data_IF_484310457955
#
_entry.id   IF_484310457955
#
_cell.length_a   1.000
_cell.length_b   1.000
_cell.length_c   1.000
_cell.angle_alpha   90.00
_cell.angle_beta   90.00
_cell.angle_gamma   90.00
#
_symmetry.space_group_name_H-M   'P 1'
#
loop_
_entity.id
_entity.type
_entity.pdbx_description
1 polymer ?
#
# COMPACT_ATOMS: atom_id res chain seq x y z
N UNK A 1 -8.46 -12.77 -36.50
CA UNK A 1 -7.17 -13.40 -36.18
C UNK A 1 -6.99 -12.74 -34.74
N UNK A 2 -7.30 -12.81 -33.45
CA UNK A 2 -7.27 -12.22 -32.28
C UNK A 2 -5.95 -12.11 -32.02
N UNK A 3 -5.17 -10.59 -32.14
CA UNK A 3 -4.34 -10.05 -31.86
C UNK A 3 -4.10 -10.24 -30.19
N UNK A 4 -3.06 -11.40 -30.03
CA UNK A 4 -2.53 -11.43 -28.66
C UNK A 4 -2.13 -10.28 -28.01
N UNK A 5 -3.02 -9.57 -27.43
CA UNK A 5 -2.43 -7.92 -26.38
C UNK A 5 -0.52 -8.33 -26.41
N UNK A 6 -0.08 -6.37 -26.15
CA UNK A 6 1.29 -6.67 -25.71
C UNK A 6 1.23 -7.46 -24.24
N UNK A 7 2.34 -7.83 -23.87
CA UNK A 7 2.70 -8.57 -22.43
C UNK A 7 2.76 -7.57 -21.37
N UNK A 8 2.52 -7.61 -20.03
CA UNK A 8 2.62 -6.78 -19.12
C UNK A 8 4.07 -6.63 -18.68
N UNK A 9 4.54 -5.26 -18.39
CA UNK A 9 6.02 -4.69 -18.50
C UNK A 9 6.14 -4.89 -16.56
N UNK A 10 7.05 -4.90 -15.63
CA UNK A 10 7.30 -4.56 -14.71
C UNK A 10 6.56 -3.40 -13.90
N UNK A 11 6.67 -1.98 -14.76
CA UNK A 11 5.99 -1.22 -14.66
C UNK A 11 4.88 -1.22 -14.33
N UNK A 12 4.37 -2.09 -15.12
CA UNK A 12 2.68 -2.34 -15.63
C UNK A 12 2.23 -3.17 -14.16
N UNK A 13 2.71 -3.80 -13.80
CA UNK A 13 2.64 -4.78 -12.84
C UNK A 13 2.56 -3.80 -11.82
N UNK A 14 3.42 -3.19 -10.97
CA UNK A 14 3.81 -2.09 -10.14
C UNK A 14 2.42 -1.51 -10.16
N UNK A 15 2.53 -0.97 -11.15
CA UNK A 15 0.80 0.13 -11.29
C UNK A 15 -0.48 -0.67 -11.18
N UNK A 16 -0.59 -1.76 -11.20
CA UNK A 16 -1.86 -2.33 -11.16
C UNK A 16 -1.98 -3.04 -9.28
N UNK A 17 0.25 -2.86 -9.05
CA UNK A 17 -0.34 -3.58 -7.46
C UNK A 17 -0.67 -2.92 -7.03
N UNK A 18 -0.50 -1.53 -6.88
CA UNK A 18 -0.58 0.17 -6.36
C UNK A 18 -2.18 0.67 -6.50
N UNK A 19 -2.69 0.60 -7.67
CA UNK A 19 -4.49 0.71 -7.74
C UNK A 19 -4.81 -0.51 -7.13
N UNK A 20 -4.15 -2.05 -6.72
CA UNK A 20 -5.07 -2.33 -6.08
C UNK A 20 -5.12 -2.09 -4.84
N UNK A 21 -3.90 -1.93 -4.34
CA UNK A 21 -3.54 -1.74 -2.37
C UNK A 21 -4.78 -0.53 -2.58
N UNK A 22 -4.28 0.48 -3.31
CA UNK A 22 -5.35 1.82 -3.05
C UNK A 22 -7.17 1.41 -2.88
N UNK A 23 -7.40 0.67 -3.67
CA UNK A 23 -9.00 0.68 -3.30
C UNK A 23 -9.53 -0.83 -3.15
N UNK A 24 -8.76 -1.47 -2.46
CA UNK A 24 -8.53 -2.80 -1.63
C UNK A 24 -8.83 -3.00 -0.20
N UNK A 25 -8.28 -1.92 0.48
CA UNK A 25 -7.76 -1.62 1.71
C UNK A 25 -8.53 -0.47 2.12
N UNK A 26 -9.33 -0.11 1.43
CA UNK A 26 -10.20 1.14 1.96
C UNK A 26 -11.43 0.37 3.09
N UNK A 27 -11.27 0.72 3.77
CA UNK A 27 -12.36 -0.01 5.38
C UNK A 27 -13.38 0.28 5.12
N UNK A 28 -13.53 1.48 4.78
CA UNK A 28 -15.18 2.39 4.94
C UNK A 28 -15.91 1.87 3.64
N UNK A 29 -15.13 1.26 2.53
CA UNK A 29 -15.84 0.94 1.46
C UNK A 29 -15.91 -0.86 1.65
N UNK A 30 -14.57 -1.32 1.93
CA UNK A 30 -14.91 -2.89 2.12
C UNK A 30 -16.22 -3.71 1.77
N UNK A 31 -16.91 -3.28 3.19
CA UNK A 31 -18.02 -4.16 3.64
C UNK A 31 -18.62 -4.39 2.44
N UNK A 32 -18.93 -3.41 2.03
CA UNK A 32 -20.40 -3.08 0.81
C UNK A 32 -20.26 -2.77 -0.55
N UNK A 33 -18.85 -2.68 -1.18
CA UNK A 33 -18.37 -2.98 -2.57
C UNK A 33 -18.72 -4.36 -3.38
N UNK A 34 -19.17 -4.00 -4.48
CA UNK A 34 -19.31 -5.23 -5.34
C UNK A 34 -18.04 -5.15 -5.95
N UNK A 35 -17.54 -6.16 -5.84
CA UNK A 35 -15.86 -6.79 -6.75
C UNK A 35 -15.99 -6.18 -7.84
N UNK A 36 -16.96 -6.20 -8.95
CA UNK A 36 -17.03 -5.38 -10.20
C UNK A 36 -16.55 -4.38 -10.20
N UNK A 37 -17.45 -3.21 -9.47
CA UNK A 37 -17.37 -1.60 -8.98
C UNK A 37 -15.58 -1.55 -8.34
N UNK A 38 -15.24 -2.43 -8.35
CA UNK A 38 -13.53 -2.35 -7.22
C UNK A 38 -13.00 -2.19 -8.53
N UNK A 39 -13.09 -3.12 -9.23
CA UNK A 39 -11.79 -3.51 -10.22
C UNK A 39 -12.49 -2.06 -11.15
N UNK A 40 -13.72 -1.96 -11.63
CA UNK A 40 -13.35 -0.71 -12.47
C UNK A 40 -12.86 0.68 -11.63
N UNK A 41 -13.03 0.78 -10.63
CA UNK A 41 -11.97 1.73 -9.76
C UNK A 41 -10.68 1.58 -10.34
N UNK A 42 -10.40 0.41 -10.29
CA UNK A 42 -8.81 -0.01 -10.01
C UNK A 42 -8.09 0.34 -11.58
N UNK A 43 -9.42 -0.08 -12.38
CA UNK A 43 -8.76 0.13 -14.21
C UNK A 43 -8.50 1.30 -14.19
N UNK A 44 -9.90 2.65 -13.67
CA UNK A 44 -9.72 3.85 -13.80
C UNK A 44 -8.63 4.27 -13.54
N UNK A 45 -8.23 4.25 -12.17
CA UNK A 45 -6.14 4.75 -11.11
C UNK A 45 -5.10 4.30 -12.42
N UNK A 46 -5.44 2.77 -13.02
CA UNK A 46 -4.22 2.53 -13.80
C UNK A 46 -4.38 2.86 -15.09
N UNK A 47 -5.12 2.88 -15.68
CA UNK A 47 -5.23 3.29 -17.04
C UNK A 47 -4.59 5.44 -16.92
N UNK A 48 -5.33 6.00 -15.85
CA UNK A 48 -4.80 7.04 -15.35
C UNK A 48 -3.20 7.55 -15.84
N UNK A 49 -2.85 7.00 -14.63
CA UNK A 49 -1.19 6.59 -14.46
C UNK A 49 -0.28 6.22 -15.82
N UNK A 50 -0.68 5.43 -16.61
CA UNK A 50 -0.20 4.66 -17.75
C UNK A 50 0.03 5.75 -18.57
N UNK A 51 -1.23 6.88 -18.97
CA UNK A 51 -1.02 7.72 -19.67
C UNK A 51 0.06 8.80 -19.46
N UNK A 52 0.30 8.91 -17.93
CA UNK A 52 1.43 9.80 -17.53
C UNK A 52 2.36 9.15 -17.53
N UNK A 53 2.57 7.90 -17.10
CA UNK A 53 4.28 7.76 -16.85
C UNK A 53 4.91 7.17 -18.29
N UNK A 54 4.57 6.80 -19.16
CA UNK A 54 5.10 6.25 -19.89
C UNK A 54 5.07 5.97 -21.50
N UNK A 55 3.09 6.63 -22.02
CA UNK A 55 2.53 6.23 -23.53
C UNK A 55 2.33 4.40 -22.92
N UNK A 56 1.87 3.62 -22.11
CA UNK A 56 1.90 2.72 -22.05
C UNK A 56 0.16 2.34 -22.77
N UNK A 57 -0.33 0.97 -22.82
CA UNK A 57 -1.47 0.92 -23.37
C UNK A 57 -2.65 0.68 -22.54
N UNK A 58 -3.62 1.11 -22.18
CA UNK A 58 -4.43 0.89 -21.66
C UNK A 58 -5.08 -0.34 -21.74
N UNK A 59 -5.25 -0.92 -20.24
CA UNK A 59 -6.08 -2.56 -20.11
C UNK A 59 -7.14 -2.63 -20.01
N UNK A 60 -7.85 -3.83 -20.02
CA UNK A 60 -9.34 -3.88 -19.56
C UNK A 60 -9.42 -4.04 -17.98
N UNK A 61 -10.55 -4.43 -17.21
CA UNK A 61 -10.70 -4.76 -16.01
C UNK A 61 -10.18 -6.52 -15.97
N UNK A 62 -10.58 -6.71 -16.61
CA UNK A 62 -10.19 -8.38 -16.80
C UNK A 62 -8.77 -8.72 -17.10
N UNK A 63 -8.15 -8.03 -18.56
CA UNK A 63 -6.91 -8.37 -17.91
C UNK A 63 -5.76 -7.64 -16.77
N UNK A 64 -6.20 -6.74 -16.13
CA UNK A 64 -5.63 -6.36 -14.95
C UNK A 64 -6.14 -7.36 -13.84
N UNK A 65 -7.24 -8.08 -13.64
CA UNK A 65 -7.50 -9.04 -12.57
C UNK A 65 -7.22 -10.54 -13.33
N UNK A 66 -6.60 -11.01 -13.95
CA UNK A 66 -6.29 -12.02 -14.38
C UNK A 66 -4.32 -12.01 -14.15
N UNK A 67 -3.80 -10.61 -14.54
CA UNK A 67 -2.61 -10.55 -13.86
C UNK A 67 -2.47 -10.42 -12.89
N UNK A 68 -3.08 -9.65 -11.88
CA UNK A 68 -2.27 -9.50 -10.88
C UNK A 68 -2.99 -10.82 -9.75
N UNK A 69 -3.90 -12.12 -10.16
CA UNK A 69 -4.29 -12.87 -9.70
C UNK A 69 -3.19 -13.84 -9.79
N UNK A 70 -2.26 -13.94 -10.87
CA UNK A 70 -0.90 -14.36 -10.98
C UNK A 70 0.40 -13.68 -10.01
N UNK A 71 -0.05 -12.75 -10.31
CA UNK A 71 1.03 -11.80 -9.43
C UNK A 71 0.64 -12.51 -7.65
N UNK A 72 -0.51 -11.85 -7.27
CA UNK A 72 -0.89 -12.52 -5.94
C UNK A 72 -0.73 -14.04 -5.61
N UNK A 73 -0.84 -14.88 -6.39
CA UNK A 73 -0.36 -16.25 -6.32
C UNK A 73 0.79 -17.00 -5.74
N UNK A 74 1.78 -15.94 -6.71
CA UNK A 74 3.05 -16.02 -7.14
C UNK A 74 3.88 -15.42 -5.67
N UNK A 75 3.59 -14.11 -5.46
CA UNK A 75 3.89 -13.91 -4.45
C UNK A 75 3.88 -14.52 -2.69
N UNK A 76 2.54 -14.96 -2.46
CA UNK A 76 1.92 -15.40 -1.42
C UNK A 76 2.78 -16.94 -1.45
N UNK A 77 3.02 -17.94 -2.70
CA UNK A 77 3.85 -19.03 -2.31
C UNK A 77 5.33 -18.60 -1.96
N UNK A 78 5.82 -17.19 -3.15
CA UNK A 78 6.77 -16.68 -2.70
C UNK A 78 7.51 -16.78 -0.95
N UNK A 79 6.44 -15.87 -0.51
CA UNK A 79 6.23 -15.28 0.81
C UNK A 79 6.23 -16.66 1.79
N UNK A 80 6.04 -17.77 1.49
CA UNK A 80 5.96 -18.79 2.00
C UNK A 80 7.16 -19.32 2.37
N UNK A 81 7.55 -19.23 1.16
CA UNK A 81 9.14 -19.89 0.69
C UNK A 81 10.48 -19.00 1.56
N UNK A 82 9.76 -17.73 1.82
CA UNK A 82 10.76 -17.07 2.44
C UNK A 82 10.94 -17.27 3.66
N UNK A 83 9.53 -17.09 4.78
CA UNK A 83 9.50 -18.11 6.25
C UNK A 83 10.37 -19.33 6.05
N UNK A 84 10.03 -20.21 5.25
CA UNK A 84 10.72 -21.40 5.73
C UNK A 84 12.08 -20.91 5.29
N UNK A 85 12.38 -20.83 4.91
CA UNK A 85 14.24 -20.02 4.53
C UNK A 85 14.58 -19.41 6.05
N UNK A 86 13.95 -18.77 6.13
CA UNK A 86 14.31 -17.74 7.61
C UNK A 86 13.95 -18.85 8.74
N UNK A 87 13.23 -19.68 8.98
CA UNK A 87 12.71 -21.00 9.93
C UNK A 87 14.07 -21.89 9.95
N UNK A 88 14.44 -21.99 8.66
CA UNK A 88 15.64 -22.79 8.57
C UNK A 88 17.10 -22.24 8.86
N UNK A 89 16.85 -21.16 8.49
CA UNK A 89 18.39 -20.67 8.91
C UNK A 89 18.05 -19.52 10.67
N UNK A 90 18.91 -20.87 11.56
CA UNK A 90 18.74 -20.34 13.17
C UNK A 90 19.96 -19.92 13.27
N UNK A 91 21.14 -19.71 12.65
CA UNK A 91 22.18 -19.37 12.76
C UNK A 91 22.70 -18.36 11.91
N UNK A 92 22.76 -17.16 11.97
CA UNK A 92 23.61 -16.16 11.59
C UNK A 92 23.85 -15.43 10.29
N UNK A 93 22.86 -16.37 9.27
CA UNK A 93 23.31 -16.33 7.84
C UNK A 93 23.16 -14.58 7.10
N UNK A 94 23.40 -14.37 6.32
CA UNK A 94 23.01 -13.31 5.83
C UNK A 94 22.11 -13.24 4.95
N UNK A 95 21.06 -11.65 4.48
CA UNK A 95 19.69 -11.82 4.31
C UNK A 95 20.28 -12.45 3.05
N UNK A 96 20.97 -12.12 2.28
CA UNK A 96 20.84 -12.49 0.57
C UNK A 96 21.00 -13.87 0.69
N UNK A 97 21.58 -14.90 1.58
CA UNK A 97 21.12 -16.14 1.66
C UNK A 97 20.10 -16.82 1.85
N UNK A 98 18.86 -16.30 2.87
CA UNK A 98 17.48 -16.34 3.13
C UNK A 98 16.91 -16.34 1.94
N UNK A 99 17.15 -15.13 0.96
CA UNK A 99 16.82 -14.76 -0.37
C UNK A 99 17.17 -15.75 -1.38
N UNK A 100 18.50 -16.18 -1.46
CA UNK A 100 18.52 -17.34 -2.43
C UNK A 100 17.91 -18.61 -2.15
N UNK A 101 17.81 -18.98 -0.88
CA UNK A 101 17.58 -20.18 -0.51
C UNK A 101 15.88 -20.25 -0.96
N UNK A 102 15.16 -19.21 -0.31
CA UNK A 102 13.86 -19.00 -0.80
C UNK A 102 13.52 -19.05 -2.59
N UNK A 103 14.23 -18.31 -3.30
CA UNK A 103 14.02 -18.50 -4.80
C UNK A 103 13.97 -19.94 -5.19
N UNK A 104 15.26 -20.90 -4.54
CA UNK A 104 15.30 -22.02 -4.73
C UNK A 104 14.50 -23.18 -3.88
N UNK A 105 13.75 -22.88 -3.23
CA UNK A 105 12.18 -23.39 -2.86
C UNK A 105 11.51 -22.71 -3.64
N UNK A 106 11.03 -21.57 -4.20
CA UNK A 106 9.83 -21.13 -5.06
C UNK A 106 10.11 -21.96 -6.39
N UNK A 107 10.94 -22.17 -6.78
CA UNK A 107 11.40 -22.91 -7.55
C UNK A 107 10.96 -24.55 -7.74
N UNK A 108 11.41 -25.09 -6.59
CA UNK A 108 10.44 -26.42 -6.35
C UNK A 108 9.60 -26.39 -6.07
N UNK A 109 8.73 -25.61 -5.49
CA UNK A 109 7.23 -25.70 -5.56
C UNK A 109 6.17 -25.50 -6.10
N UNK A 110 6.78 -24.21 -7.65
CA UNK A 110 5.77 -23.66 -8.04
C UNK A 110 5.43 -24.93 -9.08
N UNK A 111 3.92 -24.72 -9.55
CA UNK A 111 3.79 -25.91 -10.17
C UNK A 111 4.57 -26.40 -11.65
N UNK A 112 5.12 -25.35 -11.96
CA UNK A 112 5.85 -25.03 -13.30
C UNK A 112 7.16 -25.25 -13.18
N UNK A 113 7.75 -24.98 -12.09
CA UNK A 113 9.46 -25.18 -11.32
C UNK A 113 10.02 -24.16 -12.08
N UNK A 114 8.88 -22.76 -12.65
CA UNK A 114 9.58 -21.56 -12.81
C UNK A 114 10.17 -20.93 -12.05
N UNK A 115 11.33 -19.92 -12.64
CA UNK A 115 11.52 -18.81 -11.57
C UNK A 115 10.78 -17.85 -11.18
N UNK A 116 10.96 -17.25 -9.75
CA UNK A 116 9.94 -15.94 -9.17
C UNK A 116 10.34 -14.76 -10.11
N UNK A 117 9.60 -14.07 -10.84
CA UNK A 117 9.34 -13.47 -11.66
C UNK A 117 8.76 -12.14 -11.23
N UNK A 118 8.07 -11.62 -10.31
CA UNK A 118 7.67 -10.79 -9.49
C UNK A 118 8.31 -9.83 -8.17
N UNK A 119 10.01 -9.42 -8.14
CA UNK A 119 10.59 -9.16 -7.22
C UNK A 119 9.75 -7.81 -6.66
N UNK A 120 9.70 -7.17 -7.90
CA UNK A 120 9.13 -5.61 -8.51
C UNK A 120 7.84 -5.66 -7.13
N UNK A 121 6.63 -6.55 -7.76
CA UNK A 121 5.52 -6.43 -6.96
C UNK A 121 5.56 -6.75 -5.35
N UNK A 122 6.55 -7.77 -5.11
CA UNK A 122 6.85 -8.13 -3.81
C UNK A 122 6.88 -7.14 -2.83
N UNK A 123 7.82 -6.53 -3.20
CA UNK A 123 8.00 -5.05 -2.60
C UNK A 123 7.02 -3.85 -2.18
N UNK A 124 6.09 -4.60 -2.96
CA UNK A 124 5.29 -3.32 -2.97
C UNK A 124 4.36 -4.02 -2.11
N UNK A 125 3.81 -5.59 -2.06
CA UNK A 125 2.63 -6.16 -1.56
C UNK A 125 3.09 -6.90 0.07
N UNK A 126 4.54 -7.15 0.20
CA UNK A 126 4.71 -7.68 1.47
C UNK A 126 4.48 -7.45 2.63
N UNK A 127 3.80 -6.20 3.09
CA UNK A 127 3.87 -5.64 4.13
C UNK A 127 2.15 -5.26 4.21
N UNK A 128 1.00 -5.89 3.39
CA UNK A 128 -0.26 -5.61 3.64
C UNK A 128 -0.30 -6.94 4.19
N UNK A 129 -1.80 -6.56 4.92
CA UNK A 129 -2.29 -7.82 5.57
C UNK A 129 -2.55 -8.82 4.92
N UNK A 130 -2.85 -9.24 4.03
CA UNK A 130 -3.02 -10.09 3.00
C UNK A 130 -1.66 -11.16 2.92
N UNK A 131 -0.67 -10.53 2.72
CA UNK A 131 0.56 -11.31 2.60
C UNK A 131 1.92 -11.02 3.52
N UNK A 132 1.30 -10.58 4.96
CA UNK A 132 2.20 -10.66 6.01
C UNK A 132 1.50 -11.60 6.77
N UNK A 133 2.43 -12.33 6.78
CA UNK A 133 2.22 -13.70 7.45
C UNK A 133 2.34 -13.36 8.89
N UNK A 134 1.05 -14.06 9.65
CA UNK A 134 1.43 -14.13 11.24
C UNK A 134 2.33 -13.92 11.83
N UNK A 135 2.60 -13.07 12.43
CA UNK A 135 4.76 -13.13 13.40
C UNK A 135 3.69 -14.44 14.36
N UNK A 136 4.71 -15.76 14.62
CA UNK A 136 4.31 -16.46 15.54
C UNK A 136 5.26 -15.35 16.57
N UNK A 137 3.74 -14.91 17.44
CA UNK A 137 4.01 -14.64 18.85
C UNK A 137 4.59 -15.85 19.82
N UNK A 138 6.20 -15.62 19.90
CA UNK A 138 6.73 -16.90 20.57
C UNK A 138 5.48 -16.26 22.49
N UNK A 139 4.73 -16.94 22.25
CA UNK A 139 4.21 -16.71 23.59
C UNK A 139 4.99 -17.03 24.67
N UNK A 140 5.65 -16.04 25.37
CA UNK A 140 6.31 -16.35 26.13
C UNK A 140 5.73 -17.30 27.34
N UNK A 141 6.14 -18.78 27.23
CA UNK A 141 6.10 -19.11 28.63
C UNK A 141 6.79 -18.52 29.70
N UNK A 142 6.22 -17.94 30.54
CA UNK A 142 6.34 -17.55 31.65
C UNK A 142 4.86 -16.72 32.17
N UNK A 143 3.99 -17.52 32.66
CA UNK A 143 3.15 -17.04 33.59
C UNK A 143 3.54 -17.52 34.85
N UNK A 144 4.08 -16.60 36.30
CA UNK A 144 3.95 -16.96 37.19
C UNK A 144 3.38 -17.43 38.25
N UNK A 145 3.09 -18.71 38.64
CA UNK A 145 2.39 -19.33 39.98
C UNK A 145 2.02 -18.60 40.93
N UNK A 146 1.18 -17.97 41.46
CA UNK A 146 0.42 -17.47 42.72
C UNK A 146 -0.57 -18.47 43.27
N UNK A 147 -0.37 -18.53 44.43
CA UNK A 147 -1.35 -19.67 45.79
C UNK A 147 -2.41 -19.34 45.85
N UNK A 148 -3.47 -20.23 45.85
CA UNK A 148 -4.85 -20.23 46.38
C UNK A 148 -5.66 -21.55 47.06
N UNK A 149 -4.66 -22.23 47.33
CA UNK A 149 -5.35 -23.94 48.21
C UNK A 149 -6.36 -23.41 49.29
N UNK A 150 -7.39 -24.25 49.76
CA UNK A 150 -7.31 -24.71 50.84
C UNK A 150 -8.36 -26.28 50.12
N UNK A 151 -8.12 -27.53 50.88
CA UNK A 151 -9.10 -28.47 51.41
C UNK A 151 -9.19 -29.65 50.06
N UNK A 152 -9.54 -31.09 50.91
CA UNK A 152 -8.79 -31.68 51.47
C UNK A 152 -9.87 -33.56 51.23
N UNK A 153 -8.43 -34.47 51.51
CA UNK A 153 -8.61 -35.67 51.81
C UNK A 153 -7.78 -36.64 51.43
N UNK A 154 -6.56 -37.10 51.83
CA UNK A 154 -6.53 -38.65 52.78
C UNK A 154 -6.26 -39.25 52.03
N UNK A 155 -4.80 -40.13 51.92
CA UNK A 155 -4.80 -41.27 52.84
C UNK A 155 -3.39 -41.84 52.38
N UNK A 156 -2.73 -41.99 53.72
CA UNK A 156 -1.75 -43.35 53.70
C UNK A 156 -0.66 -43.98 52.64
N UNK A 157 0.28 -44.42 53.37
CA UNK A 157 0.98 -45.06 54.29
C UNK A 157 2.73 -44.30 54.08
N UNK A 158 3.63 -44.25 55.32
CA UNK A 158 4.37 -44.90 56.41
C UNK A 158 5.70 -45.53 55.63
N UNK A 159 6.76 -45.64 56.60
CA UNK A 159 8.41 -46.19 56.63
C UNK A 159 8.87 -46.96 55.63
N UNK A 160 10.14 -46.95 55.32
CA UNK A 160 11.10 -46.81 57.09
C UNK A 160 12.65 -47.08 56.15
N UNK A 161 13.52 -46.57 56.12
CA UNK A 161 15.22 -46.55 56.76
C UNK A 161 15.91 -47.88 56.26
N UNK A 162 17.33 -48.21 56.53
CA UNK A 162 18.28 -47.86 55.40
C UNK A 162 18.67 -48.68 55.35
N UNK A 163 19.92 -49.19 54.16
CA UNK A 163 21.35 -50.21 54.52
C UNK A 163 22.60 -49.53 53.96
N UNK A 164 23.55 -49.29 54.04
CA UNK A 164 25.04 -49.16 54.08
C UNK A 164 25.79 -49.92 53.41
N UNK A 165 26.34 -49.08 52.83
CA UNK A 165 27.80 -50.11 52.43
C UNK A 165 29.11 -49.77 50.89
N UNK A 166 30.07 -48.85 51.19
CA UNK A 166 31.33 -49.00 50.82
C UNK A 166 32.00 -47.86 50.35
N UNK A 167 32.95 -47.27 50.79
CA UNK A 167 34.02 -46.23 50.10
C UNK A 167 34.89 -47.10 49.86
N UNK A 168 36.37 -46.09 49.14
CA UNK A 168 36.51 -44.71 49.35
C UNK A 168 37.33 -44.60 47.70
N UNK A 169 38.31 -42.82 47.66
CA UNK A 169 38.53 -42.32 47.24
C UNK A 169 39.12 -40.81 47.74
N UNK A 170 39.47 -41.02 48.34
CA UNK A 170 40.62 -39.71 49.03
C UNK A 170 40.54 -38.11 47.57
N UNK A 171 40.51 -37.28 48.45
CA UNK A 171 41.79 -36.21 48.48
C UNK A 171 42.27 -35.30 47.67
N UNK A 172 42.19 -33.72 47.87
CA UNK A 172 43.54 -32.78 47.48
C UNK A 172 42.63 -31.53 47.20
N UNK A 173 42.44 -30.57 48.26
CA UNK A 173 42.79 -29.62 47.93
C UNK A 173 43.02 -28.51 47.15
N UNK A 174 42.99 -27.11 46.91
CA UNK A 174 42.22 -25.90 47.25
C UNK A 174 42.72 -24.96 46.43
N UNK A 175 41.70 -23.81 46.66
CA UNK A 175 41.79 -22.46 46.71
C UNK A 175 42.46 -21.95 45.61
N UNK A 176 42.18 -21.23 44.51
CA UNK A 176 42.63 -19.59 44.21
C UNK A 176 42.76 -19.26 42.81
N UNK A 177 41.03 -17.65 42.88
CA UNK A 177 41.87 -16.86 42.25
C UNK A 177 40.12 -15.96 42.20
N UNK A 178 39.73 -15.50 43.18
CA UNK A 178 38.77 -14.10 43.11
C UNK A 178 39.97 -12.87 43.17
N UNK A 179 39.51 -12.29 41.15
CA UNK A 179 40.38 -11.49 41.30
C UNK A 179 40.49 -10.71 39.62
N UNK A 180 39.74 -11.46 38.64
CA UNK A 180 39.87 -11.22 37.55
C UNK A 180 38.81 -10.93 36.54
N UNK A 181 37.73 -10.29 37.51
CA UNK A 181 36.88 -10.16 36.17
C UNK A 181 35.31 -9.30 36.31
N UNK A 182 36.08 -8.65 38.01
CA UNK A 182 35.42 -7.24 37.98
C UNK A 182 35.71 -5.89 37.35
N UNK A 183 37.12 -5.74 36.55
CA UNK A 183 37.79 -4.94 36.12
C UNK A 183 37.76 -4.57 34.82
N UNK A 184 36.52 -5.07 33.97
CA UNK A 184 36.10 -5.23 32.76
C UNK A 184 34.96 -4.65 32.46
N UNK A 185 34.14 -3.79 33.28
CA UNK A 185 32.70 -2.92 33.13
C UNK A 185 33.51 -1.38 33.37
N UNK A 186 34.38 -0.67 32.89
CA UNK A 186 34.70 0.32 32.89
C UNK A 186 35.38 0.92 31.81
N UNK A 187 35.38 0.42 30.52
CA UNK A 187 35.27 0.97 29.20
C UNK A 187 35.11 0.45 28.10
N UNK A 188 33.50 0.85 28.03
CA UNK A 188 32.87 1.26 26.82
C UNK A 188 33.48 2.05 25.60
N UNK A 189 34.90 1.67 25.34
CA UNK A 189 35.67 2.07 24.19
C UNK A 189 34.74 2.06 22.61
N UNK A 190 33.62 2.90 22.03
CA UNK A 190 33.22 2.84 21.63
C UNK A 190 33.28 2.02 20.59
N UNK A 191 32.98 1.56 19.64
CA UNK A 191 33.49 0.84 18.59
C UNK A 191 33.27 1.71 17.24
N UNK A 192 34.34 2.12 16.50
CA UNK A 192 34.23 3.34 15.55
C UNK A 192 33.33 3.16 14.51
N UNK A 193 33.55 1.39 13.75
CA UNK A 193 32.76 1.04 12.51
C UNK A 193 31.37 0.78 13.59
N UNK A 194 30.43 0.37 14.64
CA UNK A 194 29.43 0.70 15.03
C UNK A 194 28.87 2.19 15.27
N UNK A 195 29.46 3.12 15.07
CA UNK A 195 29.12 4.42 14.93
C UNK A 195 28.95 5.02 13.71
N UNK A 196 29.86 4.11 12.63
CA UNK A 196 30.14 4.68 11.24
C UNK A 196 28.62 4.10 10.74
N UNK A 197 28.56 2.52 10.94
CA UNK A 197 27.28 1.97 10.61
C UNK A 197 25.58 2.56 10.90
N UNK A 198 25.77 3.14 11.87
CA UNK A 198 24.53 4.07 12.39
C UNK A 198 24.11 4.43 12.19
N UNK A 199 25.19 6.10 11.62
CA UNK A 199 25.21 6.93 10.94
C UNK A 199 25.04 7.30 9.34
N UNK A 200 25.49 5.95 8.58
CA UNK A 200 24.87 5.73 6.93
C UNK A 200 23.58 5.26 7.69
N UNK A 201 23.07 4.36 8.28
CA UNK A 201 21.81 3.82 8.72
C UNK A 201 20.60 5.10 8.55
N UNK A 202 21.41 6.20 9.32
CA UNK A 202 20.35 7.32 9.26
C UNK A 202 20.62 8.16 8.16
N UNK A 203 21.46 8.32 7.83
CA UNK A 203 21.78 8.71 6.63
C UNK A 203 20.24 8.24 5.21
N UNK A 204 20.61 7.21 4.86
CA UNK A 204 19.88 6.51 4.18
C UNK A 204 18.33 6.44 4.21
N UNK A 205 17.82 6.50 6.23
CA UNK A 205 16.51 6.45 6.39
C UNK A 205 15.83 7.94 5.76
N UNK A 206 16.89 9.18 5.49
CA UNK A 206 16.41 10.39 5.97
C UNK A 206 16.24 10.64 4.44
N UNK A 207 17.35 9.76 3.34
CA UNK A 207 16.89 10.40 1.94
C UNK A 207 16.01 9.46 1.49
N UNK A 208 15.65 8.34 1.99
CA UNK A 208 14.83 7.49 1.51
C UNK A 208 12.94 8.01 2.39
N UNK A 209 12.75 8.91 3.13
CA UNK A 209 12.33 9.63 3.64
C UNK A 209 11.64 11.33 2.53
N UNK A 210 13.23 11.78 2.23
CA UNK A 210 12.66 13.03 1.19
C UNK A 210 12.63 12.24 -0.18
N UNK A 211 13.17 11.77 -0.61
CA UNK A 211 12.32 10.80 -1.87
C UNK A 211 11.22 10.25 -1.79
N UNK A 212 10.48 10.33 -0.28
CA UNK A 212 8.75 9.83 -0.65
C UNK A 212 8.06 11.18 -0.35
N UNK A 213 8.57 12.10 0.06
CA UNK A 213 8.10 13.62 0.67
C UNK A 213 8.15 13.78 -1.38
N UNK A 214 9.49 14.34 -1.58
CA UNK A 214 9.44 14.75 -3.08
C UNK A 214 8.35 13.59 -3.65
N UNK A 215 8.33 12.62 -4.06
CA UNK A 215 7.11 11.98 -4.53
C UNK A 215 6.20 12.52 -4.36
N UNK A 216 5.63 12.46 -3.00
CA UNK A 216 4.02 12.53 -2.79
C UNK A 216 4.32 14.23 -3.19
N UNK A 217 5.13 15.09 -3.22
CA UNK A 217 4.44 16.28 -3.90
C UNK A 217 4.51 16.49 -5.08
N UNK A 218 5.51 15.83 -6.23
CA UNK A 218 5.26 15.83 -7.18
C UNK A 218 3.75 15.40 -7.41
N UNK A 219 2.99 13.87 -6.88
CA UNK A 219 1.71 13.46 -7.35
C UNK A 219 0.80 14.62 -7.02
N UNK A 220 0.84 15.07 -5.97
CA UNK A 220 -0.14 16.45 -5.58
C UNK A 220 -0.24 17.39 -7.16
N UNK A 221 0.95 18.09 -7.22
CA UNK A 221 1.24 18.94 -8.07
C UNK A 221 0.34 18.66 -9.81
N UNK A 222 0.51 17.03 -9.97
CA UNK A 222 -0.15 16.44 -11.06
C UNK A 222 -1.37 16.18 -10.94
N UNK A 223 -1.79 15.59 -10.18
CA UNK A 223 -3.22 15.78 -9.19
C UNK A 223 -4.09 17.66 -9.73
N UNK A 224 -3.42 18.72 -9.34
CA UNK A 224 -3.86 19.97 -9.26
C UNK A 224 -3.85 20.12 -11.02
N UNK A 225 -2.85 20.00 -11.56
CA UNK A 225 -2.70 20.35 -13.07
C UNK A 225 -3.75 19.57 -13.66
N UNK A 226 -4.45 18.54 -13.59
CA UNK A 226 -5.29 18.15 -14.11
C UNK A 226 -6.73 18.39 -13.89
N UNK A 227 -7.03 19.00 -12.07
CA UNK A 227 -8.05 19.56 -11.99
C UNK A 227 -8.15 20.75 -12.67
N UNK A 228 -7.25 21.35 -12.98
CA UNK A 228 -7.07 22.54 -13.74
C UNK A 228 -7.39 22.18 -15.48
N UNK A 229 -6.99 21.54 -16.03
CA UNK A 229 -7.01 21.36 -16.73
C UNK A 229 -9.15 20.88 -17.26
N UNK A 230 -9.30 19.81 -16.38
CA UNK A 230 -10.74 19.53 -16.36
C UNK A 230 -11.24 20.91 -16.43
N UNK A 231 -11.17 22.00 -15.26
CA UNK A 231 -12.38 22.97 -14.98
C UNK A 231 -11.71 24.14 -16.29
N UNK A 232 -10.40 24.60 -16.81
CA UNK A 232 -10.43 24.91 -18.15
C UNK A 232 -11.30 24.54 -19.11
N UNK A 233 -11.53 23.58 -19.34
CA UNK A 233 -12.64 22.54 -20.54
C UNK A 233 -13.68 22.75 -19.99
N UNK A 234 -14.35 22.92 -19.43
CA UNK A 234 -15.85 22.75 -18.18
C UNK A 234 -15.93 24.28 -18.69
N UNK A 235 -14.61 25.06 -18.20
CA UNK A 235 -14.96 27.00 -18.45
C UNK A 235 -15.33 27.27 -19.75
N UNK A 236 -14.63 26.48 -21.06
CA UNK A 236 -14.08 26.74 -22.18
C UNK A 236 -15.67 25.91 -23.08
N UNK A 237 -16.71 25.29 -22.10
CA UNK A 237 -17.66 24.91 -22.86
C UNK A 237 -18.91 26.03 -22.35
N UNK A 238 -18.55 26.39 -21.32
CA UNK A 238 -19.64 26.97 -20.71
C UNK A 238 -19.47 28.76 -21.18
N UNK A 239 -18.22 29.16 -21.64
CA UNK A 239 -18.01 30.09 -22.72
C UNK A 239 -18.83 30.17 -23.61
N UNK A 240 -18.79 28.69 -24.15
CA UNK A 240 -19.13 28.23 -25.75
C UNK A 240 -20.10 28.60 -25.63
N UNK A 241 -21.18 27.88 -24.56
CA UNK A 241 -22.66 28.68 -24.81
C UNK A 241 -23.29 29.70 -24.07
N UNK A 242 -22.84 30.32 -23.56
CA UNK A 242 -22.87 31.88 -22.74
C UNK A 242 -23.00 32.45 -24.30
N UNK A 243 -21.78 32.59 -25.05
CA UNK A 243 -21.26 33.33 -26.08
C UNK A 243 -22.64 32.79 -27.79
N UNK A 244 -22.96 31.50 -27.83
CA UNK A 244 -24.06 31.32 -28.13
C UNK A 244 -25.69 31.86 -27.41
N UNK A 245 -25.56 31.73 -26.41
CA UNK A 245 -26.73 32.57 -25.76
C UNK A 245 -26.85 34.25 -25.78
N UNK A 246 -25.22 34.92 -25.89
CA UNK A 246 -24.96 36.61 -26.01
C UNK A 246 -25.69 36.75 -27.72
N UNK A 247 -24.96 35.45 -28.59
CA UNK A 247 -25.16 36.07 -29.94
C UNK A 247 -27.06 35.69 -30.61
N UNK A 248 -27.72 34.64 -29.65
CA UNK A 248 -29.29 34.65 -30.12
C UNK A 248 -29.98 35.58 -29.01
N UNK A 249 -29.50 36.12 -28.24
CA UNK A 249 -30.10 37.22 -27.68
C UNK A 249 -30.26 38.73 -28.28
N UNK A 250 -28.59 38.92 -28.81
CA UNK A 250 -28.51 40.11 -29.91
C UNK A 250 -29.33 39.94 -31.55
N UNK A 251 -29.38 38.50 -31.79
CA UNK A 251 -30.51 38.70 -32.81
C UNK A 251 -31.93 38.88 -32.23
N UNK A 252 -32.37 38.67 -31.52
CA UNK A 252 -33.61 38.69 -30.50
C UNK A 252 -33.67 40.58 -30.26
N UNK A 253 -33.14 40.55 -29.66
CA UNK A 253 -32.90 42.50 -29.54
C UNK A 253 -32.88 43.26 -30.67
N UNK A 254 -32.36 43.11 -31.73
CA UNK A 254 -31.99 43.40 -33.44
C UNK A 254 -33.40 43.57 -34.04
N UNK A 255 -33.87 42.47 -34.03
CA UNK A 255 -34.94 41.98 -34.98
C UNK A 255 -36.03 43.33 -35.29
N UNK A 256 -36.10 43.87 -36.52
CA UNK A 256 -37.00 44.80 -36.82
C UNK A 256 -38.72 44.06 -36.44
N UNK A 257 -39.43 44.70 -35.70
CA UNK A 257 -40.55 44.90 -35.85
C UNK A 257 -41.69 45.76 -36.63
N UNK A 258 -41.37 46.52 -37.67
CA UNK A 258 -42.54 47.54 -38.73
C UNK A 258 -43.01 46.53 -39.21
N UNK A 259 -42.95 45.43 -40.19
CA UNK A 259 -43.37 44.64 -41.28
C UNK A 259 -43.92 43.91 -40.50
N UNK A 260 -43.83 43.44 -39.35
CA UNK A 260 -44.81 42.73 -38.43
C UNK A 260 -46.41 42.29 -38.36
N UNK A 261 -47.08 41.47 -38.40
CA UNK A 261 -48.58 40.79 -38.01
C UNK A 261 -48.54 41.42 -36.60
N UNK A 262 -49.74 42.15 -35.71
CA UNK A 262 -49.85 42.32 -34.49
C UNK A 262 -49.31 41.50 -33.30
N UNK A 263 -49.68 40.45 -33.66
CA UNK A 263 -49.58 38.98 -32.90
C UNK A 263 -48.06 38.71 -32.46
N UNK A 264 -47.56 38.33 -33.42
CA UNK A 264 -45.62 38.26 -33.91
C UNK A 264 -45.42 39.66 -33.44
N UNK A 265 -45.27 40.71 -32.97
CA UNK A 265 -44.86 41.78 -32.91
C UNK A 265 -45.15 41.98 -30.73
N UNK A 266 -46.44 41.25 -30.64
CA UNK A 266 -46.17 41.27 -29.26
C UNK A 266 -45.48 40.51 -28.90
N UNK A 267 -45.36 38.79 -29.32
CA UNK A 267 -44.36 37.88 -29.31
C UNK A 267 -42.57 38.34 -28.88
N UNK A 268 -42.62 39.34 -30.21
CA UNK A 268 -41.00 39.50 -29.71
C UNK A 268 -40.57 41.01 -29.26
N UNK A 269 -41.41 41.24 -28.69
CA UNK A 269 -42.00 42.67 -27.67
C UNK A 269 -41.67 42.17 -26.39
N UNK A 270 -42.27 41.01 -26.30
CA UNK A 270 -42.38 40.08 -24.67
C UNK A 270 -40.73 39.74 -24.49
N UNK A 271 -40.48 38.71 -25.47
CA UNK A 271 -39.03 38.29 -25.95
C UNK A 271 -37.84 39.39 -25.42
N UNK A 272 -38.14 40.28 -26.08
CA UNK A 272 -36.73 41.38 -25.71
C UNK A 272 -36.92 42.04 -24.30
N UNK A 273 -38.52 42.28 -23.88
CA UNK A 273 -38.15 42.67 -22.42
C UNK A 273 -38.11 41.70 -21.40
N UNK A 274 -37.65 40.14 -21.20
CA UNK A 274 -37.49 39.12 -20.93
C UNK A 274 -35.80 39.09 -20.81
N UNK A 275 -35.38 39.47 -22.00
CA UNK A 275 -34.08 39.97 -22.39
C UNK A 275 -33.10 40.80 -21.32
N UNK A 276 -33.87 41.89 -21.54
CA UNK A 276 -33.52 43.26 -20.73
C UNK A 276 -33.23 43.15 -19.19
N UNK A 277 -35.05 42.65 -18.82
CA UNK A 277 -34.79 42.35 -17.17
C UNK A 277 -33.81 41.40 -17.13
N UNK A 278 -33.19 40.20 -17.47
CA UNK A 278 -32.57 39.14 -16.84
C UNK A 278 -30.82 40.30 -16.69
N UNK A 279 -31.30 41.20 -17.85
CA UNK A 279 -29.38 41.82 -17.58
C UNK A 279 -29.45 42.38 -16.39
N UNK A 280 -30.82 43.52 -15.99
CA UNK A 280 -30.75 44.27 -15.23
C UNK A 280 -30.83 43.61 -13.70
N UNK A 281 -31.50 42.25 -13.51
CA UNK A 281 -31.11 41.55 -12.29
C UNK A 281 -29.96 41.30 -12.03
N UNK A 282 -29.18 40.98 -13.32
CA UNK A 282 -27.53 40.72 -13.15
C UNK A 282 -26.29 41.22 -12.54
N UNK A 283 -26.69 42.69 -13.11
CA UNK A 283 -26.11 43.53 -12.81
C UNK A 283 -26.62 43.65 -11.27
N UNK A 284 -27.59 44.51 -10.92
CA UNK A 284 -28.14 44.13 -9.41
C UNK A 284 -27.32 43.65 -8.55
N UNK A 285 -27.49 42.47 -8.94
CA UNK A 285 -26.55 41.43 -7.93
C UNK A 285 -25.23 41.33 -8.14
N UNK A 286 -24.79 41.90 -8.76
CA UNK A 286 -22.54 41.96 -9.39
C UNK A 286 -22.49 43.17 -8.38
N UNK A 287 -23.58 44.03 -7.47
CA UNK A 287 -22.45 44.77 -6.13
C UNK A 287 -23.06 44.29 -5.10
#
# INVERSE_FOLDING_TARGET
MSQRGCGFKELEDCLNCNAYLLHSTDVVVGAYQRNVDMWKKIQTTFNHEVVYINHLSHRTVKSLECRLEKISLACTLYGSCLTEAEERNQSGSNEQDIINQALALFKIKDPKHLDFKFTHCWEILKNYPKWVQPEKNQQDENSPLEHGTPISLDSSQLEGTPQDGIRPGYEGRRSGRDATKAKRRLASEKDPMLEEMKNDNSKTHTLLEQQLITFNNAHQAIMDLEQQKLDRKHARKQQKMDMKAATINAEILSKNLADMTPFSKEYWTNKKRVIVNIFQYREAKNI
#
